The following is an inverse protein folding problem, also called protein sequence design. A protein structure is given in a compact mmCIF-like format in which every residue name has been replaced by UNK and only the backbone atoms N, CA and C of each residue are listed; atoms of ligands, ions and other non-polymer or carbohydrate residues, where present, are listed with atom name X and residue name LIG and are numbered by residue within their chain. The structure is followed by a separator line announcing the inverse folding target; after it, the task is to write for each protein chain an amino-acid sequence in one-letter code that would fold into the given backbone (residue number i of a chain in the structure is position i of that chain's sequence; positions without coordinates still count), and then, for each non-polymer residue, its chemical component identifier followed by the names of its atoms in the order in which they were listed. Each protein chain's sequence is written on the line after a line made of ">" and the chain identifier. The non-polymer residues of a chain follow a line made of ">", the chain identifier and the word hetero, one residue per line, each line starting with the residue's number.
data_IF_194421519015
#
_entry.id   IF_194421519015
#
_cell.length_a   1.000
_cell.length_b   1.000
_cell.length_c   1.000
_cell.angle_alpha   90.00
_cell.angle_beta   90.00
_cell.angle_gamma   90.00
#
_symmetry.space_group_name_H-M   'P 1'
#
loop_
_entity.id
_entity.type
_entity.pdbx_description
1 polymer ?
#
# COMPACT_ATOMS: atom_id res chain seq x y z
N UNK A 1 12.04 -16.81 -12.89
CA UNK A 1 11.86 -16.14 -14.36
C UNK A 1 11.02 -14.71 -13.89
N UNK A 2 11.90 -14.04 -13.85
CA UNK A 2 11.66 -12.26 -13.84
C UNK A 2 10.72 -12.38 -14.88
N UNK A 3 9.28 -11.53 -14.15
CA UNK A 3 8.02 -10.83 -14.85
C UNK A 3 8.59 -9.34 -14.93
N UNK A 4 9.25 -8.60 -15.70
CA UNK A 4 9.38 -7.67 -16.08
C UNK A 4 7.59 -7.02 -16.43
N UNK A 5 7.42 -5.42 -16.49
CA UNK A 5 6.51 -5.39 -16.84
C UNK A 5 5.31 -4.73 -16.41
N UNK A 6 4.71 -3.89 -15.80
CA UNK A 6 3.31 -3.58 -15.28
C UNK A 6 2.50 -3.61 -16.49
N UNK A 7 1.54 -3.63 -16.47
CA UNK A 7 0.15 -3.87 -18.08
C UNK A 7 -0.05 -2.41 -18.01
N UNK A 8 0.53 -1.58 -19.08
CA UNK A 8 0.58 -0.38 -19.66
C UNK A 8 -1.25 -0.49 -20.11
N UNK A 9 -1.93 0.21 -19.69
CA UNK A 9 -2.96 0.16 -20.22
C UNK A 9 -3.19 1.39 -21.15
N UNK A 10 -4.02 1.09 -21.97
CA UNK A 10 -4.27 2.06 -23.58
C UNK A 10 -4.44 3.64 -23.01
N UNK A 11 -4.84 3.68 -21.36
CA UNK A 11 -5.57 4.80 -21.06
C UNK A 11 -4.03 5.57 -20.45
N UNK A 12 -3.13 4.95 -20.09
CA UNK A 12 -1.78 4.99 -19.37
C UNK A 12 -0.97 6.15 -20.63
N UNK A 13 -0.91 5.81 -22.20
CA UNK A 13 -0.35 6.87 -22.81
C UNK A 13 -1.31 7.57 -23.57
N UNK A 14 -2.53 7.48 -23.62
CA UNK A 14 -3.47 8.70 -23.89
C UNK A 14 -3.06 9.75 -22.86
N UNK A 15 -3.50 9.21 -21.50
CA UNK A 15 -3.12 10.30 -20.78
C UNK A 15 -2.10 11.13 -21.02
N UNK A 16 -0.65 10.14 -20.90
CA UNK A 16 0.51 11.06 -21.01
C UNK A 16 0.93 12.03 -21.89
N UNK A 17 -0.20 11.36 -23.32
CA UNK A 17 -0.06 12.31 -24.55
C UNK A 17 -0.73 13.43 -24.53
N UNK A 18 -1.81 13.75 -23.84
CA UNK A 18 -2.52 14.82 -23.37
C UNK A 18 -1.61 15.42 -22.52
N UNK A 19 -0.89 15.41 -20.99
CA UNK A 19 -0.29 15.78 -20.57
C UNK A 19 1.18 16.49 -21.07
N UNK A 20 1.42 15.83 -22.20
CA UNK A 20 2.71 16.51 -22.69
C UNK A 20 2.00 16.93 -24.13
N UNK A 21 1.13 17.16 -24.86
CA UNK A 21 0.79 18.32 -25.71
C UNK A 21 0.62 19.56 -24.67
N UNK A 22 0.17 19.89 -23.76
CA UNK A 22 0.04 21.06 -22.85
C UNK A 22 0.90 22.06 -23.01
N UNK A 23 0.19 23.70 -23.58
CA UNK A 23 0.98 24.39 -24.17
C UNK A 23 1.89 25.15 -22.99
N UNK A 24 1.83 25.08 -21.93
CA UNK A 24 2.60 25.23 -20.59
C UNK A 24 3.60 24.41 -20.71
N UNK A 25 3.40 22.53 -20.74
CA UNK A 25 4.46 21.95 -20.43
C UNK A 25 5.48 22.14 -22.03
N UNK A 26 4.77 22.28 -23.32
CA UNK A 26 5.80 22.39 -24.17
C UNK A 26 6.71 23.74 -24.10
N UNK A 27 6.31 25.06 -23.80
CA UNK A 27 6.79 25.79 -23.50
C UNK A 27 8.11 25.57 -22.41
N UNK A 28 7.73 25.03 -20.88
CA UNK A 28 8.94 24.67 -19.82
C UNK A 28 10.01 23.81 -20.76
N UNK A 29 9.44 23.15 -21.40
CA UNK A 29 10.35 22.05 -22.53
C UNK A 29 11.24 22.18 -23.57
N UNK A 30 10.83 23.89 -24.27
CA UNK A 30 12.10 24.76 -24.82
C UNK A 30 12.64 24.92 -23.69
N UNK A 31 11.95 25.99 -22.85
CA UNK A 31 12.68 26.84 -22.24
C UNK A 31 13.85 25.64 -21.12
N UNK A 32 13.83 24.77 -21.14
CA UNK A 32 14.74 23.67 -20.50
C UNK A 32 15.90 23.95 -21.88
N UNK A 33 15.57 23.85 -22.76
CA UNK A 33 16.27 23.21 -23.93
C UNK A 33 17.32 24.09 -24.16
N UNK A 34 17.15 25.94 -23.68
CA UNK A 34 17.40 26.82 -23.53
C UNK A 34 18.76 26.50 -22.62
N UNK A 35 18.64 26.33 -21.76
CA UNK A 35 19.61 26.48 -20.43
C UNK A 35 20.84 25.52 -20.24
N UNK A 36 22.24 25.98 -20.15
CA UNK A 36 22.82 25.13 -19.88
C UNK A 36 22.75 24.05 -19.00
N UNK A 37 23.04 22.78 -19.02
CA UNK A 37 22.76 21.71 -18.03
C UNK A 37 23.69 22.13 -16.23
N UNK A 38 23.31 21.85 -15.45
CA UNK A 38 23.65 22.37 -13.89
C UNK A 38 23.90 24.02 -13.33
N UNK A 39 23.18 24.78 -14.37
CA UNK A 39 22.66 26.46 -14.26
C UNK A 39 21.78 26.38 -13.17
N UNK A 40 21.84 27.17 -12.32
CA UNK A 40 20.72 26.81 -11.21
C UNK A 40 19.37 27.66 -12.54
N UNK A 41 19.17 28.62 -13.37
CA UNK A 41 18.01 28.50 -14.18
C UNK A 41 17.61 27.25 -15.12
N UNK A 42 18.31 26.28 -14.71
CA UNK A 42 18.05 24.96 -16.17
C UNK A 42 17.62 24.08 -14.43
N UNK A 43 17.89 24.07 -13.63
CA UNK A 43 17.30 23.56 -12.44
C UNK A 43 16.08 23.78 -11.51
N UNK A 44 15.65 24.88 -11.78
CA UNK A 44 14.40 25.87 -11.49
C UNK A 44 13.44 25.79 -12.82
N UNK A 45 13.88 25.23 -14.47
CA UNK A 45 12.88 25.13 -15.43
C UNK A 45 12.82 23.61 -14.96
N UNK A 46 13.38 23.07 -14.60
CA UNK A 46 13.39 21.47 -14.46
C UNK A 46 12.28 21.18 -13.43
N UNK A 47 12.35 21.98 -12.11
CA UNK A 47 11.33 21.60 -11.17
C UNK A 47 10.18 22.13 -12.01
N UNK A 48 10.13 23.44 -12.39
CA UNK A 48 8.34 23.93 -13.00
C UNK A 48 8.23 22.95 -13.91
N UNK A 49 8.69 22.36 -14.58
CA UNK A 49 8.57 21.58 -15.40
C UNK A 49 7.82 20.41 -14.72
N UNK A 50 8.42 19.57 -13.67
CA UNK A 50 8.25 18.39 -12.98
C UNK A 50 6.41 18.97 -12.31
N UNK A 51 6.63 19.77 -11.70
CA UNK A 51 5.40 20.69 -10.83
C UNK A 51 4.17 20.70 -11.54
N UNK A 52 4.39 21.23 -13.06
CA UNK A 52 3.45 21.26 -13.94
C UNK A 52 2.55 20.30 -14.61
N UNK A 53 3.62 19.09 -14.97
CA UNK A 53 3.19 17.73 -15.59
C UNK A 53 2.36 17.57 -14.09
N UNK A 54 3.19 17.28 -13.28
CA UNK A 54 2.19 16.73 -11.57
C UNK A 54 0.83 16.73 -11.86
N UNK A 55 0.85 18.55 -11.97
CA UNK A 55 -0.41 19.17 -11.55
C UNK A 55 -1.78 18.98 -12.22
N UNK A 56 -0.95 18.73 -14.03
CA UNK A 56 -1.90 18.29 -14.92
C UNK A 56 -2.53 17.16 -14.74
N UNK A 57 -1.70 15.99 -14.85
CA UNK A 57 -1.80 14.52 -14.14
C UNK A 57 -3.21 14.63 -12.90
N UNK A 58 -3.00 15.24 -12.18
CA UNK A 58 -3.55 15.52 -10.72
C UNK A 58 -5.22 16.18 -11.43
N UNK A 59 -4.97 16.66 -12.38
CA UNK A 59 -6.11 17.39 -12.65
C UNK A 59 -7.10 16.55 -13.57
N UNK A 60 -6.34 15.80 -14.16
CA UNK A 60 -7.11 14.91 -15.41
C UNK A 60 -7.29 13.31 -14.82
N UNK A 61 -6.60 13.28 -13.40
CA UNK A 61 -7.04 12.51 -13.07
C UNK A 61 -8.46 12.29 -11.87
N UNK A 62 -8.69 13.74 -11.29
CA UNK A 62 -9.93 14.32 -10.92
C UNK A 62 -10.93 14.58 -12.03
N UNK A 63 -10.71 14.51 -13.04
CA UNK A 63 -11.81 15.01 -13.68
C UNK A 63 -12.49 13.85 -14.05
N UNK A 64 -11.26 12.28 -14.58
CA UNK A 64 -11.66 11.15 -14.46
C UNK A 64 -13.00 10.47 -13.73
N UNK A 65 -12.27 10.68 -12.29
CA UNK A 65 -12.91 10.81 -11.28
C UNK A 65 -14.16 10.86 -11.45
N UNK A 66 -14.29 11.97 -11.32
CA UNK A 66 -16.03 12.70 -11.57
C UNK A 66 -16.87 12.23 -12.50
N UNK A 67 -16.23 12.40 -13.51
CA UNK A 67 -16.87 12.06 -14.61
C UNK A 67 -17.63 10.69 -14.58
N UNK A 68 -16.61 9.73 -13.83
CA UNK A 68 -16.73 8.35 -13.54
C UNK A 68 -17.95 8.31 -12.52
N UNK A 69 -17.42 8.95 -11.42
CA UNK A 69 -18.21 9.07 -10.35
C UNK A 69 -20.37 9.79 -10.43
N UNK A 70 -20.30 10.93 -11.58
CA UNK A 70 -21.60 11.49 -11.65
C UNK A 70 -22.36 10.65 -12.80
N UNK A 71 -21.56 9.53 -13.55
CA UNK A 71 -21.57 8.69 -14.54
C UNK A 71 -22.48 7.49 -14.73
N UNK A 72 -21.60 6.46 -13.57
CA UNK A 72 -21.22 5.33 -13.61
C UNK A 72 -23.02 4.53 -12.99
N UNK A 73 -23.40 5.28 -12.09
CA UNK A 73 -24.00 4.72 -11.29
C UNK A 73 -25.63 4.87 -12.30
N UNK A 74 -25.66 5.81 -13.08
CA UNK A 74 -26.67 5.37 -14.42
C UNK A 74 -26.13 4.81 -15.49
N UNK A 75 -24.98 4.72 -16.03
CA UNK A 75 -24.75 3.74 -16.81
C UNK A 75 -24.59 2.38 -16.54
N UNK A 76 -24.46 1.94 -15.17
CA UNK A 76 -24.24 0.50 -14.99
C UNK A 76 -26.30 0.12 -14.39
N UNK A 77 -26.79 1.38 -13.74
CA UNK A 77 -28.41 0.89 -13.91
C UNK A 77 -28.86 0.56 -15.28
N UNK A 78 -28.72 1.32 -16.44
CA UNK A 78 -29.17 0.94 -17.60
C UNK A 78 -28.75 -0.07 -18.46
N UNK A 79 -27.37 -0.62 -17.59
CA UNK A 79 -26.84 -2.16 -18.09
C UNK A 79 -27.46 -3.30 -17.72
N UNK A 80 -28.05 -2.84 -16.53
CA UNK A 80 -28.77 -3.67 -15.84
C UNK A 80 -29.73 -4.37 -16.30
N UNK A 81 -30.57 -2.88 -16.56
CA UNK A 81 -31.91 -2.97 -17.02
C UNK A 81 -32.17 -3.46 -18.25
N UNK A 82 -30.84 -3.18 -19.67
CA UNK A 82 -30.90 -4.27 -20.76
C UNK A 82 -30.65 -5.16 -20.36
N UNK A 83 -30.21 -6.23 -19.63
CA UNK A 83 -30.00 -7.60 -19.34
C UNK A 83 -28.17 -7.72 -19.43
N UNK A 84 -27.59 -6.30 -19.68
CA UNK A 84 -26.12 -6.66 -19.93
C UNK A 84 -25.25 -6.58 -18.88
N UNK A 85 -25.09 -7.55 -18.40
CA UNK A 85 -24.27 -7.60 -16.95
C UNK A 85 -23.17 -6.71 -17.24
N UNK A 86 -22.25 -6.57 -15.96
CA UNK A 86 -21.20 -5.38 -15.87
C UNK A 86 -19.89 -5.73 -16.48
N UNK A 87 -19.92 -7.15 -17.54
CA UNK A 87 -18.61 -7.43 -18.42
C UNK A 87 -18.53 -6.66 -19.02
N UNK A 88 -18.71 -5.78 -19.70
CA UNK A 88 -18.68 -4.97 -20.74
C UNK A 88 -17.47 -3.90 -20.87
N UNK A 89 -17.02 -3.70 -19.40
CA UNK A 89 -15.59 -3.34 -19.63
C UNK A 89 -14.40 -4.85 -19.35
N UNK A 90 -13.46 -5.03 -20.51
CA UNK A 90 -12.49 -5.76 -20.83
C UNK A 90 -12.18 -5.61 -19.27
N UNK A 91 -12.36 -7.05 -18.62
CA UNK A 91 -11.40 -7.22 -16.86
C UNK A 91 -10.28 -7.19 -17.74
N UNK A 92 -8.99 -6.69 -17.48
CA UNK A 92 -7.75 -6.58 -17.90
C UNK A 92 -7.58 -8.13 -16.67
N UNK A 93 -7.67 -9.03 -17.70
CA UNK A 93 -7.67 -10.45 -17.33
C UNK A 93 -6.18 -10.41 -16.78
N UNK A 94 -5.36 -9.51 -16.26
CA UNK A 94 -4.18 -9.71 -15.60
C UNK A 94 -3.63 -8.98 -14.74
N UNK A 95 -4.80 -7.93 -13.95
CA UNK A 95 -4.60 -7.82 -12.65
C UNK A 95 -5.23 -8.44 -11.40
N UNK A 96 -6.51 -9.71 -11.59
CA UNK A 96 -7.00 -10.07 -10.47
C UNK A 96 -5.94 -10.53 -10.39
N UNK A 97 -5.33 -10.99 -9.17
CA UNK A 97 -4.86 -11.58 -7.95
C UNK A 97 -5.83 -13.10 -8.62
N UNK A 98 -5.02 -13.80 -9.04
CA UNK A 98 -5.92 -14.96 -9.75
C UNK A 98 -7.03 -15.42 -8.65
N UNK A 99 -8.70 -14.87 -8.87
CA UNK A 99 -9.63 -15.00 -8.32
C UNK A 99 -9.49 -16.34 -7.63
N UNK A 100 -9.84 -16.74 -5.99
CA UNK A 100 -9.60 -18.11 -6.09
C UNK A 100 -11.07 -18.43 -6.10
N UNK A 101 -11.23 -19.88 -6.58
CA UNK A 101 -12.60 -20.45 -7.36
C UNK A 101 -13.96 -20.00 -6.45
N UNK A 102 -13.90 -19.79 -5.17
CA UNK A 102 -15.36 -19.31 -4.21
C UNK A 102 -15.73 -17.59 -4.35
N UNK A 103 -14.05 -16.77 -4.74
CA UNK A 103 -14.59 -15.31 -5.13
C UNK A 103 -14.77 -15.00 -6.32
N UNK A 104 -14.51 -15.84 -7.37
CA UNK A 104 -14.76 -15.80 -8.83
C UNK A 104 -16.40 -15.79 -9.03
N UNK A 105 -16.99 -17.62 -8.31
CA UNK A 105 -18.08 -18.09 -7.78
C UNK A 105 -19.03 -16.57 -7.37
N UNK A 106 -18.74 -16.11 -6.32
CA UNK A 106 -19.44 -14.85 -5.51
C UNK A 106 -19.58 -13.88 -6.54
N UNK A 107 -18.75 -13.54 -7.26
CA UNK A 107 -18.97 -12.28 -7.96
C UNK A 107 -19.50 -12.63 -9.13
N UNK A 108 -19.74 -13.69 -10.04
CA UNK A 108 -20.63 -14.33 -10.67
C UNK A 108 -22.09 -14.30 -10.70
N UNK A 109 -22.35 -15.06 -9.20
CA UNK A 109 -23.87 -15.42 -8.86
C UNK A 109 -24.37 -13.98 -8.13
N UNK A 110 -23.61 -12.64 -7.48
CA UNK A 110 -23.80 -11.50 -7.88
C UNK A 110 -24.46 -10.63 -8.40
N UNK A 111 -23.06 -10.62 -9.78
CA UNK A 111 -23.60 -10.01 -11.41
C UNK A 111 -24.38 -10.61 -12.04
N UNK A 112 -24.89 -11.61 -11.97
CA UNK A 112 -25.77 -12.63 -12.75
C UNK A 112 -27.29 -11.31 -13.40
N UNK A 113 -27.33 -11.54 -14.83
CA UNK A 113 -28.55 -11.20 -15.21
C UNK A 113 -30.15 -10.67 -14.39
N UNK A 114 -30.60 -9.90 -14.39
CA UNK A 114 -31.90 -10.24 -13.95
C UNK A 114 -32.92 -11.40 -14.84
N UNK A 115 -33.59 -12.24 -14.24
CA UNK A 115 -34.64 -13.62 -14.88
C UNK A 115 -35.84 -12.87 -15.59
N UNK A 116 -36.15 -13.69 -16.39
CA UNK A 116 -36.77 -13.52 -17.65
C UNK A 116 -38.44 -13.70 -17.18
N UNK A 117 -38.38 -14.26 -15.71
CA UNK A 117 -39.63 -14.86 -15.20
C UNK A 117 -39.05 -15.02 -13.57
N UNK A 118 -40.24 -15.30 -12.90
CA UNK A 118 -40.36 -14.91 -11.46
C UNK A 118 -39.33 -16.43 -10.86
N UNK A 119 -39.54 -17.66 -11.76
CA UNK A 119 -38.58 -18.93 -11.02
C UNK A 119 -37.31 -18.49 -11.52
N UNK A 120 -37.01 -17.98 -12.27
CA UNK A 120 -35.60 -17.00 -12.78
C UNK A 120 -35.38 -16.92 -12.09
N UNK A 121 -35.78 -15.82 -11.25
CA UNK A 121 -35.32 -14.55 -10.71
C UNK A 121 -35.28 -15.31 -8.78
N UNK A 122 -35.96 -16.47 -8.89
CA UNK A 122 -35.81 -17.03 -7.62
C UNK A 122 -34.84 -18.11 -7.39
N UNK A 123 -34.30 -18.53 -8.58
CA UNK A 123 -33.07 -19.27 -8.42
C UNK A 123 -31.58 -18.42 -9.09
N UNK A 124 -31.92 -17.08 -9.45
CA UNK A 124 -31.02 -15.97 -8.95
C UNK A 124 -30.79 -15.81 -7.76
N UNK A 125 -31.37 -15.24 -6.86
CA UNK A 125 -31.65 -15.17 -5.13
C UNK A 125 -30.77 -16.71 -4.87
N UNK A 126 -31.19 -17.55 -5.07
CA UNK A 126 -31.14 -18.54 -4.21
C UNK A 126 -29.41 -18.79 -4.51
N UNK A 127 -29.29 -19.19 -5.96
CA UNK A 127 -27.41 -19.12 -6.48
C UNK A 127 -26.94 -17.76 -5.96
N UNK A 128 -27.11 -16.68 -5.05
CA UNK A 128 -26.50 -16.05 -4.70
C UNK A 128 -26.17 -15.94 -2.97
N UNK A 129 -27.32 -16.47 -2.89
CA UNK A 129 -27.32 -16.79 -1.38
C UNK A 129 -26.23 -18.05 -0.80
N UNK A 130 -26.16 -19.08 -2.04
CA UNK A 130 -25.31 -20.08 -1.59
C UNK A 130 -23.90 -19.32 -2.01
N UNK A 131 -23.89 -19.04 -2.86
CA UNK A 131 -22.66 -17.93 -3.69
C UNK A 131 -21.87 -17.67 -1.89
N UNK A 132 -22.33 -16.90 -1.48
CA UNK A 132 -22.14 -15.73 0.08
C UNK A 132 -22.29 -17.04 1.14
N UNK A 133 -22.62 -18.11 0.73
CA UNK A 133 -22.57 -19.12 2.47
C UNK A 133 -21.43 -19.41 1.96
N UNK A 134 -20.81 -20.06 0.83
CA UNK A 134 -19.91 -20.60 0.05
C UNK A 134 -18.79 -19.81 0.97
N UNK A 135 -18.53 -18.53 0.48
CA UNK A 135 -17.77 -17.25 0.29
C UNK A 135 -17.23 -17.04 1.44
N UNK A 136 -17.85 -16.96 2.63
CA UNK A 136 -17.33 -16.72 4.28
C UNK A 136 -17.27 -17.77 4.71
N UNK A 137 -17.09 -19.39 4.35
CA UNK A 137 -16.61 -20.43 4.79
C UNK A 137 -14.76 -19.93 4.26
N UNK A 138 -14.74 -18.94 3.35
CA UNK A 138 -13.40 -18.75 2.86
C UNK A 138 -12.60 -17.81 3.69
N UNK A 139 -11.52 -18.57 4.36
CA UNK A 139 -10.25 -17.82 4.87
C UNK A 139 -9.26 -16.56 3.78
N UNK A 140 -10.10 -15.53 3.64
CA UNK A 140 -9.17 -14.11 2.88
C UNK A 140 -7.94 -14.16 4.11
N UNK A 141 -7.09 -14.56 3.12
CA UNK A 141 -5.74 -14.14 3.95
C UNK A 141 -5.36 -12.98 4.29
N UNK A 142 -4.43 -12.20 5.41
CA UNK A 142 -4.62 -11.31 5.72
C UNK A 142 -4.48 -10.20 4.26
N UNK A 143 -5.30 -9.75 4.16
CA UNK A 143 -5.07 -8.24 3.48
C UNK A 143 -4.17 -7.28 3.49
N UNK A 144 -3.08 -7.40 2.94
CA UNK A 144 -1.65 -6.68 3.11
C UNK A 144 -2.07 -5.70 2.44
N UNK A 145 -2.81 -5.04 3.13
CA UNK A 145 -2.80 -3.58 2.96
C UNK A 145 -1.43 -2.47 2.60
N UNK A 146 -1.20 -2.68 1.20
CA UNK A 146 0.32 -2.05 1.03
C UNK A 146 0.79 -1.21 1.76
N UNK A 147 1.63 -1.84 2.77
CA UNK A 147 2.98 -0.61 3.22
C UNK A 147 3.33 -0.22 1.64
N UNK A 148 3.13 1.11 1.11
CA UNK A 148 3.85 1.12 0.01
C UNK A 148 5.24 1.33 -0.20
N UNK A 149 5.99 0.60 0.67
CA UNK A 149 7.31 0.76 1.57
C UNK A 149 8.02 -0.41 1.79
N UNK A 150 7.42 -1.60 1.60
CA UNK A 150 7.78 -2.64 2.33
C UNK A 150 7.72 -4.01 0.72
N UNK A 151 7.56 -3.99 0.03
CA UNK A 151 7.90 -5.15 -0.93
C UNK A 151 8.42 -4.56 -2.33
N UNK A 152 9.35 -3.55 -1.96
CA UNK A 152 10.18 -2.88 -2.56
C UNK A 152 11.57 -3.08 -2.61
N UNK A 153 11.94 -4.14 -1.35
CA UNK A 153 13.17 -4.68 -0.99
C UNK A 153 13.36 -5.30 -0.80
N UNK A 154 12.61 -6.54 -1.29
CA UNK A 154 12.95 -8.10 -1.31
C UNK A 154 13.45 -8.47 -3.02
N UNK A 155 12.81 -7.26 -3.65
CA UNK A 155 13.06 -7.85 -5.50
C UNK A 155 13.96 -6.97 -5.88
N UNK A 156 15.08 -6.47 -5.29
CA UNK A 156 16.29 -6.07 -5.69
C UNK A 156 17.71 -6.67 -5.22
N UNK A 157 17.69 -7.83 -5.95
CA UNK A 157 18.82 -8.47 -6.19
C UNK A 157 19.35 -8.39 -7.30
N UNK A 158 20.82 -8.21 -7.77
CA UNK A 158 21.55 -7.64 -8.65
C UNK A 158 21.11 -6.30 -9.69
N UNK A 159 21.60 -5.37 -9.07
CA UNK A 159 22.35 -4.92 -9.52
C UNK A 159 23.47 -3.68 -8.40
N UNK A 160 24.90 -3.49 -8.71
CA UNK A 160 25.48 -2.32 -7.97
C UNK A 160 25.55 -2.54 -6.37
N UNK A 161 26.15 -3.86 -6.14
CA UNK A 161 27.14 -4.02 -4.43
C UNK A 161 27.97 -2.21 -4.57
N UNK A 162 28.38 -1.19 -3.97
CA UNK A 162 28.75 -1.53 -2.36
C UNK A 162 28.01 -0.56 -1.51
N UNK A 163 27.52 -1.26 0.00
CA UNK A 163 27.50 -1.47 1.15
C UNK A 163 26.69 -2.66 1.85
N UNK A 164 27.57 -3.23 2.67
CA UNK A 164 26.64 -4.33 3.96
C UNK A 164 25.43 -3.26 4.36
N UNK A 165 24.51 -4.01 4.84
CA UNK A 165 23.57 -3.60 6.04
C UNK A 165 24.06 -2.94 6.63
N UNK A 166 23.45 -1.85 7.13
CA UNK A 166 24.48 -0.95 8.03
C UNK A 166 23.34 -1.88 9.36
N UNK A 167 24.43 -1.92 10.31
CA UNK A 167 23.30 -2.41 11.85
C UNK A 167 22.18 -1.63 12.43
N UNK A 168 21.74 -0.81 11.75
CA UNK A 168 20.23 -0.43 12.28
C UNK A 168 19.53 -1.01 11.76
N UNK A 169 19.75 -1.39 9.87
CA UNK A 169 18.52 -2.19 8.99
C UNK A 169 18.80 -3.77 9.79
N UNK A 170 19.75 -3.92 9.54
CA UNK A 170 19.42 -5.44 10.71
C UNK A 170 18.76 -5.65 11.49
N UNK A 171 19.01 -4.84 12.57
CA UNK A 171 18.06 -4.53 13.93
C UNK A 171 16.42 -3.96 14.35
N UNK A 172 16.50 -3.40 12.86
CA UNK A 172 15.11 -2.99 12.02
C UNK A 172 14.23 -4.43 11.61
N UNK A 173 14.89 -5.21 10.99
CA UNK A 173 14.51 -6.72 10.19
C UNK A 173 14.52 -7.38 11.71
N UNK A 174 15.28 -7.70 12.74
CA UNK A 174 15.22 -8.25 13.48
C UNK A 174 13.89 -8.18 14.78
N UNK A 175 13.35 -7.22 14.52
CA UNK A 175 12.15 -7.25 15.85
C UNK A 175 10.65 -7.35 15.06
N UNK A 176 10.48 -7.54 13.51
CA UNK A 176 9.31 -8.30 13.20
C UNK A 176 9.09 -9.74 13.38
N UNK A 177 8.14 -9.93 13.79
CA UNK A 177 7.95 -11.10 13.63
C UNK A 177 7.23 -11.85 12.59
N UNK A 178 7.83 -13.52 12.03
CA UNK A 178 7.53 -14.19 10.95
C UNK A 178 5.91 -14.97 11.41
N UNK A 179 6.30 -15.67 12.81
CA UNK A 179 5.25 -16.49 13.16
C UNK A 179 4.65 -15.95 14.49
N UNK A 180 3.49 -16.38 15.29
CA UNK A 180 2.86 -15.86 16.30
C UNK A 180 3.92 -16.48 17.18
N UNK A 181 4.83 -17.25 17.15
CA UNK A 181 6.06 -17.83 18.63
C UNK A 181 7.03 -17.06 17.90
N UNK A 182 7.21 -16.19 17.15
CA UNK A 182 8.70 -15.71 17.20
C UNK A 182 8.55 -14.43 18.65
N UNK A 183 9.73 -14.30 18.99
CA UNK A 183 10.45 -13.54 20.01
C UNK A 183 11.37 -12.87 19.95
N UNK A 184 11.36 -11.33 19.61
CA UNK A 184 12.78 -10.92 19.50
C UNK A 184 13.17 -10.10 20.34
N UNK A 185 14.66 -10.41 20.04
CA UNK A 185 15.56 -9.76 21.88
C UNK A 185 15.83 -8.60 21.86
N UNK A 186 15.54 -7.57 21.02
CA UNK A 186 15.62 -5.63 20.51
C UNK A 186 14.12 -5.40 20.84
N UNK A 187 14.21 -4.10 21.60
CA UNK A 187 12.51 -3.44 21.55
C UNK A 187 12.58 -2.80 20.44
N UNK A 188 11.46 -2.96 19.77
CA UNK A 188 11.37 -2.06 18.39
C UNK A 188 11.46 -0.57 18.49
N UNK A 189 11.00 0.03 20.13
CA UNK A 189 11.08 1.44 19.79
C UNK A 189 12.35 1.87 19.89
N UNK A 190 12.90 1.07 20.72
CA UNK A 190 14.48 1.19 20.70
C UNK A 190 15.32 1.63 19.25
N UNK A 191 15.08 0.46 18.26
CA UNK A 191 15.60 0.30 17.61
C UNK A 191 14.94 1.31 16.46
N UNK A 192 14.06 1.86 16.60
CA UNK A 192 12.85 2.85 15.86
C UNK A 192 13.61 4.03 16.25
N UNK A 193 14.11 4.56 17.30
CA UNK A 193 14.59 5.87 17.91
C UNK A 193 16.22 5.77 16.79
N UNK A 194 16.79 4.76 16.79
CA UNK A 194 18.07 4.77 16.55
C UNK A 194 18.03 5.19 15.26
N UNK A 195 16.88 4.69 14.13
CA UNK A 195 17.06 5.23 12.77
C UNK A 195 16.92 6.95 12.51
N UNK A 196 16.80 7.53 13.80
CA UNK A 196 16.35 8.98 13.55
C UNK A 196 17.70 10.05 14.14
N UNK A 197 18.43 9.08 14.55
CA UNK A 197 19.80 9.34 15.10
C UNK A 197 20.94 9.05 13.60
N UNK A 198 22.01 10.06 14.23
CA UNK A 198 23.42 9.65 13.15
C UNK A 198 23.85 8.29 13.54
N UNK A 199 24.19 8.22 12.55
CA UNK A 199 25.37 6.56 12.65
C UNK A 199 26.27 6.53 13.67
N UNK A 200 27.36 7.95 14.02
CA UNK A 200 27.98 8.17 14.54
C UNK A 200 27.37 8.04 15.91
N UNK A 201 26.58 8.57 16.32
CA UNK A 201 26.01 8.67 17.36
C UNK A 201 26.31 7.59 18.61
N UNK A 202 26.75 7.99 19.85
CA UNK A 202 27.02 6.77 20.67
C UNK A 202 25.99 6.26 21.20
N UNK A 203 25.00 6.63 21.24
CA UNK A 203 23.69 5.89 21.79
C UNK A 203 22.78 4.96 20.76
N UNK A 204 23.49 4.69 19.44
CA UNK A 204 23.14 4.13 18.30
C UNK A 204 23.23 2.69 19.22
N UNK A 205 24.61 2.11 19.60
CA UNK A 205 24.78 1.35 19.99
C UNK A 205 24.05 0.38 21.34
N UNK A 206 23.88 1.34 22.07
CA UNK A 206 23.40 1.16 23.50
C UNK A 206 21.48 0.66 23.40
N UNK A 207 20.54 1.87 21.90
CA UNK A 207 19.52 1.22 21.85
C UNK A 207 19.45 -0.36 20.63
N UNK A 208 20.33 -0.42 19.76
CA UNK A 208 20.44 -1.50 19.02
C UNK A 208 20.64 -3.22 19.79
N UNK A 209 20.97 -2.79 21.23
CA UNK A 209 21.28 -3.85 21.58
C UNK A 209 20.78 -4.81 22.36
N UNK A 210 20.97 -6.06 21.94
CA UNK A 210 20.22 -7.58 22.44
C UNK A 210 19.74 -7.61 23.99
N UNK A 211 18.34 -7.24 24.56
CA UNK A 211 18.27 -7.99 25.63
C UNK A 211 18.80 -9.85 25.67
N UNK A 212 18.93 -10.37 27.48
CA UNK A 212 19.54 -11.03 27.51
C UNK A 212 18.36 -12.40 27.07
N UNK A 213 17.10 -12.03 27.36
CA UNK A 213 15.73 -12.93 27.34
C UNK A 213 15.05 -11.87 26.33
N UNK A 214 13.50 -13.04 25.63
CA UNK A 214 12.92 -11.82 25.05
C UNK A 214 11.70 -11.48 26.74
N UNK A 215 11.56 -12.23 27.23
CA UNK A 215 10.82 -11.60 28.68
C UNK A 215 11.60 -10.49 29.24
N UNK A 216 12.88 -9.82 29.10
CA UNK A 216 13.29 -8.91 29.57
C UNK A 216 13.14 -7.91 28.75
N UNK A 217 12.93 -7.64 27.11
CA UNK A 217 12.74 -6.97 26.33
C UNK A 217 10.82 -6.24 26.78
N UNK A 218 9.98 -7.41 27.29
CA UNK A 218 9.02 -7.25 28.23
C UNK A 218 8.87 -6.55 29.06
N UNK A 219 9.66 -6.77 29.94
CA UNK A 219 9.96 -5.68 31.20
C UNK A 219 10.63 -4.59 30.71
N UNK A 220 11.35 -4.61 29.78
CA UNK A 220 12.38 -3.19 29.50
C UNK A 220 11.44 -2.37 28.96
N UNK A 221 9.74 -2.85 27.55
CA UNK A 221 9.19 -1.92 27.18
C UNK A 221 7.77 -1.46 28.31
N UNK A 222 7.61 -2.55 29.16
CA UNK A 222 6.47 -2.19 29.85
C UNK A 222 7.31 -0.86 30.97
N UNK A 223 8.40 -0.78 31.32
CA UNK A 223 9.06 0.13 32.07
C UNK A 223 9.10 1.61 31.47
N UNK A 224 9.65 1.25 30.34
CA UNK A 224 10.65 2.84 29.82
C UNK A 224 9.57 2.94 28.92
N UNK A 225 8.58 2.17 28.33
CA UNK A 225 8.07 2.73 26.99
C UNK A 225 6.70 2.84 27.59
N UNK A 226 5.46 1.72 28.15
CA UNK A 226 4.60 1.67 28.21
C UNK A 226 4.17 2.89 30.15
N UNK A 227 4.98 2.98 30.87
CA UNK A 227 4.92 3.72 32.20
C UNK A 227 4.70 5.16 31.93
N UNK A 228 5.39 5.87 30.61
CA UNK A 228 5.79 6.75 30.05
C UNK A 228 5.04 7.78 28.85
N UNK A 229 3.56 6.63 28.68
CA UNK A 229 2.73 7.14 27.83
C UNK A 229 2.12 8.27 28.30
N UNK A 230 1.87 9.27 28.66
CA UNK A 230 0.79 10.31 28.51
C UNK A 230 -0.55 9.87 28.08
N UNK A 231 -1.69 9.64 28.45
CA UNK A 231 -2.82 9.43 27.85
C UNK A 231 -3.58 9.96 26.81
N UNK A 232 -3.33 11.07 26.03
CA UNK A 232 -3.66 11.79 25.12
C UNK A 232 -2.73 11.96 23.95
N UNK A 233 -1.62 11.18 24.25
CA UNK A 233 -0.02 11.85 23.09
C UNK A 233 -0.67 10.26 22.02
N UNK A 234 -0.54 11.06 20.75
CA UNK A 234 -0.81 10.01 20.33
C UNK A 234 0.73 9.09 19.54
N UNK A 235 0.30 7.61 19.58
CA UNK A 235 1.37 6.83 19.87
C UNK A 235 2.34 6.74 18.56
N UNK A 236 2.79 6.36 17.90
CA UNK A 236 3.42 6.22 16.82
C UNK A 236 4.32 5.48 16.99
N UNK A 237 4.72 4.29 15.93
CA UNK A 237 5.37 3.41 16.41
C UNK A 237 6.89 3.58 15.16
N UNK A 238 7.78 3.71 16.17
CA UNK A 238 9.19 4.43 15.14
C UNK A 238 9.31 3.65 14.21
N UNK A 239 9.16 1.84 14.46
CA UNK A 239 9.93 0.82 13.77
C UNK A 239 8.41 0.77 12.61
N UNK A 240 7.20 0.75 12.37
CA UNK A 240 6.48 0.74 11.33
C UNK A 240 5.62 1.79 10.62
N UNK A 241 6.25 3.38 11.35
CA UNK A 241 5.01 4.56 10.98
C UNK A 241 3.69 4.40 11.20
N UNK A 242 3.53 3.35 12.10
CA UNK A 242 1.97 3.53 12.10
C UNK A 242 1.27 4.19 13.47
N UNK A 243 0.50 4.81 13.29
CA UNK A 243 -0.08 5.93 14.23
C UNK A 243 -1.06 4.82 15.19
N UNK A 244 -1.09 4.74 16.22
CA UNK A 244 -1.93 4.22 17.40
C UNK A 244 -2.79 5.28 18.35
N UNK A 245 -3.93 5.30 18.20
CA UNK A 245 -4.67 6.46 19.20
C UNK A 245 -4.84 6.11 20.62
N UNK A 246 -4.48 4.83 21.08
CA UNK A 246 -4.65 4.19 22.57
C UNK A 246 -3.43 3.50 22.87
N UNK A 247 -3.17 3.61 24.53
CA UNK A 247 -2.12 2.65 24.94
C UNK A 247 -2.43 0.79 24.67
N UNK A 248 -3.57 0.66 24.20
CA UNK A 248 -4.22 -0.65 24.37
C UNK A 248 -3.70 -1.34 22.68
N UNK A 249 -4.29 0.12 21.74
CA UNK A 249 -3.87 0.01 20.69
C UNK A 249 -2.25 -0.69 20.27
N UNK A 250 -1.14 0.48 21.04
CA UNK A 250 0.10 0.01 20.90
C UNK A 250 0.84 -1.52 21.73
N UNK A 251 -0.03 -2.25 23.34
CA UNK A 251 0.05 -3.47 23.31
C UNK A 251 -0.31 -4.64 22.75
N UNK A 252 -1.46 -4.59 21.61
CA UNK A 252 -1.34 -5.53 20.68
C UNK A 252 -0.81 -5.36 19.46
N UNK A 253 -0.42 -4.04 19.01
CA UNK A 253 0.43 -3.56 18.00
C UNK A 253 2.21 -4.45 18.63
N UNK A 254 2.44 -4.31 19.45
CA UNK A 254 3.97 -4.63 20.46
C UNK A 254 3.36 -6.23 20.29
N UNK A 255 2.58 -6.65 20.60
CA UNK A 255 2.12 -8.36 20.61
C UNK A 255 2.23 -8.94 18.91
N UNK A 256 1.49 -8.28 18.46
CA UNK A 256 1.21 -8.75 16.82
C UNK A 256 2.12 -8.66 15.96
N UNK A 257 3.21 -7.91 16.02
CA UNK A 257 3.75 -7.42 15.02
C UNK A 257 5.17 -7.49 15.78
N UNK A 258 5.58 -7.07 16.54
CA UNK A 258 6.62 -7.46 17.31
C UNK A 258 7.20 -8.30 18.34
N UNK A 259 5.94 -9.00 18.43
CA UNK A 259 6.03 -10.39 19.75
C UNK A 259 6.44 -9.62 20.75
N UNK A 260 5.77 -8.65 21.11
CA UNK A 260 6.45 -8.51 22.44
C UNK A 260 5.28 -8.47 23.36
N UNK A 261 4.93 -9.45 24.74
CA UNK A 261 3.61 -9.80 25.07
C UNK A 261 4.00 -8.80 26.93
N UNK A 262 3.36 -7.83 26.52
CA UNK A 262 3.20 -6.48 27.62
C UNK A 262 1.93 -6.99 29.00
#
# INVERSE_FOLDING_TARGET
>A
MGCSSAPSTPASTEQAASVNTDPLVKRLQRELRQYRQGSKKYLEARRQLKNAKQTLKRKLKHKIREEWTTKQAVDDIEQQLQGIGFAKHPTVKGSLCSQRPAQGKLLEAINAPLGRDLNDQYRRRDNAINAIITYCMVEEGLTVRRPQTLLELADRKHHDDPSLGSPIYDALLSVFVKTKKDRPRRCFICVGKAQTLSPDDGTVAELLREFYTPGDVSKHFRRKHLANLHGDERIKCPACDLSLDHSEHLRNHALRVHGIVS
#
